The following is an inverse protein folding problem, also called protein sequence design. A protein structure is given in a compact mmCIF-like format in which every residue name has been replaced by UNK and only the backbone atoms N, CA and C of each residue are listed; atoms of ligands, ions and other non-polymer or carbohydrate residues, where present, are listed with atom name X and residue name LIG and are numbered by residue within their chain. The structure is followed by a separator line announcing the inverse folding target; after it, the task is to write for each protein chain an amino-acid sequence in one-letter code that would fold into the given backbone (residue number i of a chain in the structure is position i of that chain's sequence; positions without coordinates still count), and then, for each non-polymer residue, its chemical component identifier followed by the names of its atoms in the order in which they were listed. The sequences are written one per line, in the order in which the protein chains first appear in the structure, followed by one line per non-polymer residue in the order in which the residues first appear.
data_IF_997340510269
#
_entry.id   IF_997340510269
#
_cell.length_a   1.000
_cell.length_b   1.000
_cell.length_c   1.000
_cell.angle_alpha   90.00
_cell.angle_beta   90.00
_cell.angle_gamma   90.00
#
_symmetry.space_group_name_H-M   'P 1'
#
loop_
_entity.id
_entity.type
_entity.pdbx_description
1 polymer ?
#
# COMPACT_ATOMS: atom_id res chain seq x y z
N UNK A 1 16.03 74.35 -4.85
CA UNK A 1 14.76 73.32 -5.24
C UNK A 1 15.04 71.65 -5.18
N UNK A 2 14.53 70.81 -4.14
CA UNK A 2 14.43 69.52 -4.09
C UNK A 2 14.35 69.28 -4.95
N UNK A 3 15.55 67.85 -5.44
CA UNK A 3 15.01 67.53 -6.81
C UNK A 3 14.08 66.01 -5.85
N UNK A 4 13.36 65.62 -6.35
CA UNK A 4 12.56 64.28 -5.92
C UNK A 4 13.01 63.32 -7.08
N UNK A 5 13.87 62.42 -6.76
CA UNK A 5 14.78 61.41 -8.01
C UNK A 5 13.67 60.64 -7.56
N UNK A 6 12.45 60.35 -8.55
CA UNK A 6 11.59 59.31 -8.51
C UNK A 6 12.08 58.15 -9.08
N UNK A 7 13.22 57.41 -8.52
CA UNK A 7 12.98 56.10 -9.15
C UNK A 7 12.48 55.09 -10.03
N UNK A 8 12.14 55.37 -11.11
CA UNK A 8 11.47 53.66 -11.81
C UNK A 8 11.91 52.68 -11.74
N UNK A 9 11.45 51.52 -11.54
CA UNK A 9 11.97 50.30 -11.45
C UNK A 9 12.43 50.28 -13.31
N UNK A 10 13.96 48.99 -12.88
CA UNK A 10 14.57 48.42 -14.24
C UNK A 10 13.01 48.15 -14.82
N UNK A 11 13.19 47.95 -16.08
CA UNK A 11 11.74 47.56 -17.39
C UNK A 11 11.63 46.06 -16.99
N UNK A 12 13.05 45.30 -16.40
CA UNK A 12 13.16 43.67 -16.17
C UNK A 12 12.80 43.50 -15.00
N UNK A 13 12.27 44.00 -14.11
CA UNK A 13 12.08 43.46 -12.59
C UNK A 13 10.62 43.33 -13.03
N UNK A 14 10.17 44.76 -13.05
CA UNK A 14 8.39 45.01 -13.87
C UNK A 14 7.84 43.30 -14.61
N UNK A 15 8.69 43.15 -15.43
CA UNK A 15 8.34 41.65 -16.41
C UNK A 15 8.76 40.59 -15.41
N UNK A 16 9.66 40.38 -14.70
CA UNK A 16 9.75 39.35 -13.95
C UNK A 16 8.76 39.39 -12.97
N UNK A 17 8.43 39.97 -12.38
CA UNK A 17 6.87 40.14 -11.27
C UNK A 17 5.63 39.65 -12.42
N UNK A 18 5.33 40.42 -13.40
CA UNK A 18 4.42 40.03 -13.91
C UNK A 18 4.63 38.67 -14.44
N UNK A 19 5.19 38.02 -14.93
CA UNK A 19 5.45 36.41 -15.28
C UNK A 19 5.34 35.89 -14.06
N UNK A 20 6.00 36.01 -13.09
CA UNK A 20 5.37 35.38 -11.61
C UNK A 20 4.06 35.11 -11.38
N UNK A 21 3.25 36.22 -11.76
CA UNK A 21 2.12 37.25 -11.53
C UNK A 21 1.10 35.83 -12.57
N UNK A 22 1.63 36.21 -13.48
CA UNK A 22 0.97 35.20 -14.69
C UNK A 22 0.99 33.89 -14.45
N UNK A 23 1.87 32.89 -14.01
CA UNK A 23 2.10 31.70 -13.81
C UNK A 23 1.49 31.71 -11.87
N UNK A 24 1.46 32.46 -11.06
CA UNK A 24 0.72 31.99 -9.96
C UNK A 24 -0.91 31.92 -10.42
N UNK A 25 -1.80 32.84 -11.17
CA UNK A 25 -2.67 33.08 -11.67
C UNK A 25 -3.19 32.19 -12.29
N UNK A 26 -2.33 31.35 -13.20
CA UNK A 26 -2.54 30.44 -14.07
C UNK A 26 -2.56 29.03 -13.20
N UNK A 27 -1.74 28.99 -12.12
CA UNK A 27 -1.98 27.43 -10.98
C UNK A 27 -3.45 27.86 -10.39
N UNK A 28 -3.56 29.12 -10.10
CA UNK A 28 -4.70 29.12 -9.36
C UNK A 28 -6.24 28.65 -9.96
N UNK A 29 -5.99 29.28 -10.94
CA UNK A 29 -7.30 28.51 -12.48
C UNK A 29 -6.84 27.36 -12.75
N UNK A 30 -5.91 26.86 -12.72
CA UNK A 30 -5.30 25.32 -13.19
C UNK A 30 -6.30 24.18 -12.22
N UNK A 31 -5.99 25.28 -10.82
CA UNK A 31 -6.34 24.13 -9.21
C UNK A 31 -7.60 24.07 -9.02
N UNK A 32 -8.34 25.28 -9.38
CA UNK A 32 -9.90 25.88 -9.25
C UNK A 32 -10.54 24.95 -10.12
N UNK A 33 -9.83 24.60 -11.57
CA UNK A 33 -10.77 23.58 -12.86
C UNK A 33 -10.58 22.78 -12.37
N UNK A 34 -9.55 22.62 -11.61
CA UNK A 34 -9.15 20.36 -10.88
C UNK A 34 -10.05 19.81 -9.97
N UNK A 35 -10.20 21.28 -9.17
CA UNK A 35 -11.63 21.41 -7.71
C UNK A 35 -12.75 21.19 -8.16
N UNK A 36 -12.73 21.64 -9.43
CA UNK A 36 -14.32 21.52 -9.93
C UNK A 36 -14.69 20.17 -11.16
N UNK A 37 -13.73 19.67 -11.08
CA UNK A 37 -13.56 17.94 -12.16
C UNK A 37 -14.10 16.74 -10.98
N UNK A 38 -13.43 17.35 -9.89
CA UNK A 38 -13.91 16.12 -9.05
C UNK A 38 -14.89 16.09 -8.43
N UNK A 39 -15.36 17.67 -8.23
CA UNK A 39 -16.57 17.76 -7.99
C UNK A 39 -18.08 17.37 -8.41
N UNK A 40 -17.56 17.25 -9.90
CA UNK A 40 -18.31 17.18 -11.00
C UNK A 40 -18.39 15.25 -11.56
N UNK A 41 -18.24 14.53 -10.34
CA UNK A 41 -18.09 13.34 -10.62
C UNK A 41 -19.33 12.46 -11.25
N UNK A 42 -19.87 11.65 -12.28
CA UNK A 42 -21.30 11.04 -12.58
C UNK A 42 -21.24 10.02 -12.24
N UNK A 43 -22.38 9.20 -12.88
CA UNK A 43 -22.51 7.81 -12.17
C UNK A 43 -21.36 7.05 -11.47
N UNK A 44 -21.81 6.23 -10.49
CA UNK A 44 -20.56 5.23 -10.38
C UNK A 44 -20.36 4.32 -11.06
N UNK A 45 -19.11 3.85 -11.45
CA UNK A 45 -19.06 2.99 -12.60
C UNK A 45 -18.25 1.33 -11.72
N UNK A 46 -17.52 1.66 -10.92
CA UNK A 46 -16.84 0.47 -10.16
C UNK A 46 -16.28 0.90 -8.51
N UNK A 47 -15.68 -0.08 -7.84
CA UNK A 47 -15.60 -0.43 -6.71
C UNK A 47 -14.81 -1.63 -6.51
N UNK A 48 -13.54 -1.14 -6.17
CA UNK A 48 -12.53 -2.27 -5.12
C UNK A 48 -12.61 -1.72 -3.82
N UNK A 49 -12.84 -2.62 -2.69
CA UNK A 49 -12.62 -2.75 -1.55
C UNK A 49 -11.72 -3.67 -1.26
N UNK A 50 -10.67 -3.02 -0.34
CA UNK A 50 -10.00 -4.66 0.17
C UNK A 50 -9.74 -4.36 1.97
N UNK A 51 -10.09 -4.96 2.40
CA UNK A 51 -10.23 -5.11 4.17
C UNK A 51 -9.19 -6.41 4.51
N UNK A 52 -8.41 -6.04 5.56
CA UNK A 52 -7.42 -6.63 5.78
C UNK A 52 -7.36 -6.80 6.97
N UNK A 53 -7.60 -7.70 8.27
CA UNK A 53 -7.80 -7.56 9.61
C UNK A 53 -7.02 -8.51 10.22
N UNK A 54 -6.24 -8.20 11.33
CA UNK A 54 -5.84 -9.44 12.08
C UNK A 54 -6.33 -10.01 13.26
N UNK A 55 -6.02 -11.36 13.65
CA UNK A 55 -6.24 -11.45 15.24
C UNK A 55 -5.27 -12.35 15.76
N UNK A 56 -4.80 -12.12 17.15
CA UNK A 56 -3.87 -13.02 17.97
C UNK A 56 -4.50 -14.44 17.67
N UNK A 57 -3.80 -15.39 17.40
CA UNK A 57 -4.00 -16.58 17.27
C UNK A 57 -3.59 -17.39 18.88
N UNK A 58 -2.18 -17.33 18.80
CA UNK A 58 -1.84 -17.77 20.40
C UNK A 58 -0.24 -16.92 20.35
N UNK A 59 0.46 -17.54 21.56
CA UNK A 59 1.72 -16.92 22.15
C UNK A 59 2.67 -16.41 20.93
N UNK A 60 2.86 -17.33 20.15
CA UNK A 60 3.80 -17.03 18.56
C UNK A 60 3.26 -17.03 17.27
N UNK A 61 2.01 -16.87 16.96
CA UNK A 61 1.49 -16.73 15.96
C UNK A 61 0.02 -15.88 16.21
N UNK A 62 0.08 -15.24 14.64
CA UNK A 62 -1.47 -14.50 13.99
C UNK A 62 -1.90 -14.45 12.98
N UNK A 63 -3.22 -14.55 13.18
CA UNK A 63 -3.94 -14.50 11.93
C UNK A 63 -4.14 -13.44 11.06
N UNK A 64 -3.85 -13.72 9.58
CA UNK A 64 -4.11 -12.29 8.59
C UNK A 64 -5.50 -12.59 8.02
N UNK A 65 -6.34 -11.95 7.89
CA UNK A 65 -7.19 -12.08 6.83
C UNK A 65 -7.79 -11.16 6.02
N UNK A 66 -7.62 -11.47 4.37
CA UNK A 66 -7.67 -10.02 3.87
C UNK A 66 -8.90 -10.74 2.60
N UNK A 67 -9.92 -9.33 2.33
CA UNK A 67 -10.86 -9.62 1.34
C UNK A 67 -10.59 -9.06 0.56
N UNK A 68 -10.42 -9.29 -0.99
CA UNK A 68 -10.36 -8.30 -2.26
C UNK A 68 -12.48 -8.56 -2.72
N UNK A 69 -12.85 -7.30 -2.66
CA UNK A 69 -14.57 -6.97 -3.77
C UNK A 69 -14.61 -5.99 -4.33
N UNK A 70 -14.74 -6.73 -5.83
CA UNK A 70 -14.73 -5.81 -6.93
C UNK A 70 -16.17 -5.88 -7.05
N UNK A 71 -16.98 -4.69 -6.87
CA UNK A 71 -18.61 -4.43 -7.58
C UNK A 71 -18.72 -3.45 -8.81
N UNK A 72 -19.58 -3.55 -9.58
CA UNK A 72 -19.52 -2.77 -11.21
C UNK A 72 -20.69 -2.98 -10.83
N UNK A 73 -20.71 -1.43 -11.10
CA UNK A 73 -22.54 -0.32 -11.31
C UNK A 73 -22.87 -0.15 -12.81
N UNK A 74 -22.59 -0.35 -13.74
CA UNK A 74 -22.76 -0.49 -14.97
C UNK A 74 -22.95 -1.77 -15.39
N UNK A 75 -24.13 -1.66 -16.71
CA UNK A 75 -23.86 -3.35 -17.20
C UNK A 75 -22.69 -3.14 -18.48
N UNK A 76 -21.93 -4.13 -18.71
CA UNK A 76 -20.61 -3.84 -19.83
C UNK A 76 -21.17 -4.94 -20.87
N UNK A 77 -20.76 -5.18 -22.17
CA UNK A 77 -20.36 -5.99 -23.24
C UNK A 77 -18.89 -6.74 -23.25
N UNK A 78 -18.77 -7.86 -23.39
CA UNK A 78 -17.82 -8.64 -23.81
C UNK A 78 -17.40 -8.40 -25.16
N UNK A 79 -16.19 -8.16 -25.89
CA UNK A 79 -16.07 -8.09 -27.19
C UNK A 79 -16.43 -8.98 -28.15
N UNK A 80 -17.49 -10.07 -27.86
CA UNK A 80 -18.02 -10.96 -28.37
C UNK A 80 -19.57 -10.92 -28.59
N UNK A 81 -20.35 -9.61 -27.83
CA UNK A 81 -21.41 -9.02 -27.31
C UNK A 81 -22.03 -9.79 -26.08
N UNK A 82 -21.69 -10.41 -25.42
CA UNK A 82 -22.66 -11.08 -24.05
C UNK A 82 -22.19 -10.16 -22.55
N UNK A 83 -23.79 -10.07 -22.73
CA UNK A 83 -23.84 -8.67 -21.71
C UNK A 83 -23.32 -9.57 -20.18
N UNK A 84 -22.58 -8.55 -19.52
CA UNK A 84 -22.11 -8.66 -17.76
C UNK A 84 -22.80 -7.92 -16.76
N UNK A 85 -23.92 -8.15 -16.16
CA UNK A 85 -24.69 -7.42 -15.80
C UNK A 85 -23.63 -6.90 -14.34
N UNK A 86 -24.32 -6.25 -13.60
CA UNK A 86 -23.84 -5.13 -12.41
C UNK A 86 -24.10 -5.71 -10.95
N UNK A 87 -22.83 -5.79 -10.23
CA UNK A 87 -22.65 -6.46 -8.88
C UNK A 87 -21.46 -6.99 -8.96
N UNK A 88 -21.69 -7.67 -8.28
CA UNK A 88 -19.96 -8.69 -7.13
C UNK A 88 -19.03 -9.03 -8.28
N UNK A 89 -18.33 -8.78 -8.90
CA UNK A 89 -17.62 -9.41 -10.31
C UNK A 89 -15.91 -10.23 -9.49
N UNK A 90 -15.36 -9.50 -8.45
CA UNK A 90 -15.05 -10.46 -7.78
C UNK A 90 -15.27 -10.36 -6.15
N UNK A 91 -15.07 -11.82 -5.58
CA UNK A 91 -14.68 -11.82 -4.17
C UNK A 91 -13.82 -13.06 -3.88
N UNK A 92 -12.60 -12.26 -2.91
CA UNK A 92 -11.47 -12.97 -3.34
C UNK A 92 -10.97 -13.45 -1.83
N UNK A 93 -10.85 -13.95 -0.86
CA UNK A 93 -10.02 -13.87 0.50
C UNK A 93 -9.17 -14.78 0.67
N UNK A 94 -7.98 -14.35 1.19
CA UNK A 94 -6.52 -14.78 1.61
C UNK A 94 -6.71 -15.18 3.13
N UNK A 95 -6.81 -16.13 4.04
CA UNK A 95 -6.03 -16.20 5.26
C UNK A 95 -4.47 -16.49 5.36
N UNK A 96 -3.70 -15.62 6.15
CA UNK A 96 -2.13 -16.40 6.51
C UNK A 96 -1.63 -16.59 8.16
N UNK A 97 -1.55 -17.62 8.55
CA UNK A 97 -1.21 -17.95 9.39
C UNK A 97 0.46 -17.64 9.83
N UNK A 98 1.18 -16.69 10.44
CA UNK A 98 2.19 -16.19 10.27
C UNK A 98 2.85 -16.04 11.80
N UNK A 99 4.37 -16.63 11.96
CA UNK A 99 4.84 -16.97 13.32
C UNK A 99 5.53 -15.42 13.58
N UNK A 100 5.41 -15.43 14.73
CA UNK A 100 5.56 -13.72 15.45
C UNK A 100 6.97 -13.83 15.79
N UNK A 101 8.02 -14.53 15.75
CA UNK A 101 9.00 -14.74 15.92
C UNK A 101 10.27 -14.23 14.58
N UNK A 102 10.06 -14.39 13.50
CA UNK A 102 10.58 -14.39 12.03
C UNK A 102 9.45 -13.52 10.92
N UNK A 103 8.31 -13.95 11.06
CA UNK A 103 7.52 -13.41 10.27
C UNK A 103 7.51 -14.02 8.98
N UNK A 104 7.52 -15.55 9.54
CA UNK A 104 7.35 -16.80 8.26
C UNK A 104 5.78 -17.04 8.21
N UNK A 105 5.29 -16.91 6.70
CA UNK A 105 4.15 -17.67 6.11
C UNK A 105 4.01 -19.07 6.88
N UNK A 106 3.45 -19.49 8.12
CA UNK A 106 3.35 -20.65 8.19
C UNK A 106 2.08 -21.70 7.45
N UNK A 107 1.25 -20.80 6.99
CA UNK A 107 0.30 -21.46 6.08
C UNK A 107 -0.58 -20.28 5.64
N UNK A 108 -1.49 -20.88 4.02
CA UNK A 108 -1.79 -19.97 3.21
C UNK A 108 -3.27 -21.00 2.87
N UNK A 109 -4.66 -20.21 2.65
CA UNK A 109 -5.83 -20.40 2.29
C UNK A 109 -6.32 -19.51 1.60
N UNK A 110 -6.73 -20.07 0.55
CA UNK A 110 -7.27 -18.61 -0.37
C UNK A 110 -8.84 -19.41 -0.98
N UNK A 111 -9.87 -18.60 -1.09
CA UNK A 111 -11.40 -18.76 -1.19
C UNK A 111 -11.66 -17.46 -2.26
N UNK A 112 -12.31 -18.16 -3.53
CA UNK A 112 -12.78 -17.49 -4.49
C UNK A 112 -13.97 -17.41 -4.43
N UNK A 113 -15.44 -16.92 -3.39
CA UNK A 113 -16.56 -16.78 -3.66
C UNK A 113 -17.18 -15.81 -4.71
N UNK A 114 -16.56 -15.47 -5.51
CA UNK A 114 -17.33 -14.49 -6.81
C UNK A 114 -15.88 -14.58 -7.58
N UNK A 115 -16.51 -15.19 -8.89
CA UNK A 115 -15.07 -14.72 -9.82
C UNK A 115 -15.76 -14.50 -11.21
N UNK A 116 -15.51 -13.66 -12.33
CA UNK A 116 -15.96 -13.08 -13.49
C UNK A 116 -16.32 -15.17 -14.38
N UNK A 117 -15.13 -15.78 -14.28
CA UNK A 117 -15.16 -16.54 -15.51
C UNK A 117 -14.23 -17.81 -14.47
N UNK A 118 -15.26 -19.18 -14.39
CA UNK A 118 -14.66 -20.30 -14.31
C UNK A 118 -13.21 -21.13 -14.25
N UNK A 119 -12.52 -20.29 -15.44
CA UNK A 119 -11.03 -20.47 -15.58
C UNK A 119 -10.34 -19.69 -14.36
N UNK A 120 -10.84 -19.06 -13.84
CA UNK A 120 -10.52 -18.08 -12.68
C UNK A 120 -9.91 -19.15 -11.63
N UNK A 121 -10.99 -19.86 -11.39
CA UNK A 121 -10.67 -21.32 -10.30
C UNK A 121 -9.47 -21.93 -10.56
N UNK A 122 -8.42 -22.12 -11.42
CA UNK A 122 -7.43 -22.58 -12.12
C UNK A 122 -5.84 -21.96 -11.26
N UNK A 123 -6.65 -20.82 -10.58
CA UNK A 123 -5.68 -19.88 -9.77
C UNK A 123 -5.90 -20.25 -8.68
N UNK A 124 -6.50 -21.04 -7.86
CA UNK A 124 -6.65 -21.22 -6.48
C UNK A 124 -5.32 -21.27 -5.71
N UNK A 125 -4.41 -22.32 -5.92
CA UNK A 125 -3.46 -22.75 -5.59
C UNK A 125 -2.24 -21.49 -5.99
N UNK A 126 -2.59 -20.71 -6.41
CA UNK A 126 -1.19 -19.89 -7.15
C UNK A 126 -0.34 -19.54 -6.11
N UNK A 127 -0.77 -18.97 -5.02
CA UNK A 127 -0.33 -18.80 -3.64
C UNK A 127 0.23 -20.15 -2.77
N UNK A 128 0.21 -21.14 -2.86
CA UNK A 128 0.64 -22.25 -1.95
C UNK A 128 2.11 -21.94 -1.86
N UNK A 129 3.12 -22.10 -2.65
CA UNK A 129 4.26 -21.63 -3.28
C UNK A 129 4.74 -20.52 -2.05
N UNK A 130 3.78 -19.48 -1.56
CA UNK A 130 4.64 -18.74 -0.10
C UNK A 130 4.43 -19.36 1.05
N UNK A 131 4.04 -20.76 1.13
CA UNK A 131 4.43 -20.98 2.59
C UNK A 131 6.53 -21.44 2.85
N UNK A 132 6.42 -20.72 4.09
CA UNK A 132 7.54 -20.68 3.95
C UNK A 132 8.54 -19.09 3.92
N UNK A 133 7.89 -18.38 3.08
CA UNK A 133 8.33 -17.27 2.91
C UNK A 133 8.20 -16.00 4.39
N UNK A 134 9.12 -15.21 4.54
CA UNK A 134 9.34 -14.28 5.36
C UNK A 134 8.54 -13.12 4.69
N UNK A 135 7.18 -12.49 5.57
CA UNK A 135 7.26 -11.02 4.71
C UNK A 135 7.90 -10.37 5.43
N UNK A 136 8.85 -9.61 4.64
CA UNK A 136 10.21 -8.49 4.91
C UNK A 136 10.58 -8.00 3.95
N UNK A 137 11.35 -7.29 3.58
CA UNK A 137 12.14 -6.19 2.68
C UNK A 137 12.17 -7.45 1.35
N UNK A 138 11.67 -7.34 -0.03
CA UNK A 138 11.84 -7.88 -1.23
C UNK A 138 10.36 -8.94 -0.56
N UNK A 139 10.11 -9.20 -0.21
CA UNK A 139 8.63 -9.72 -0.36
C UNK A 139 7.78 -9.82 -1.38
N UNK A 140 7.47 -8.86 -1.71
CA UNK A 140 6.31 -7.95 -3.08
C UNK A 140 7.11 -8.23 -4.15
N UNK A 141 9.04 -8.22 -4.02
CA UNK A 141 8.77 -9.29 -5.23
C UNK A 141 9.37 -10.42 -5.52
N UNK A 142 9.46 -11.18 -4.54
CA UNK A 142 9.67 -12.36 -4.83
C UNK A 142 8.04 -13.58 -4.87
N UNK A 143 6.95 -13.07 -4.54
CA UNK A 143 5.69 -13.02 -4.63
C UNK A 143 5.04 -12.83 -6.20
N UNK A 144 5.30 -11.55 -6.53
CA UNK A 144 5.22 -11.24 -8.06
C UNK A 144 5.95 -12.21 -8.89
N UNK A 145 7.55 -13.04 -8.81
CA UNK A 145 7.93 -13.86 -9.38
C UNK A 145 7.06 -15.25 -9.10
N UNK A 146 6.67 -15.69 -8.49
CA UNK A 146 5.65 -16.74 -8.05
C UNK A 146 4.13 -16.92 -8.77
N UNK A 147 3.60 -15.86 -8.44
CA UNK A 147 2.14 -16.02 -8.46
C UNK A 147 1.63 -14.41 -9.96
N UNK A 148 2.73 -13.99 -10.35
CA UNK A 148 2.75 -12.87 -11.46
C UNK A 148 2.42 -13.27 -12.67
N UNK A 149 1.98 -12.48 -13.28
CA UNK A 149 1.52 -12.56 -15.06
C UNK A 149 0.07 -13.62 -15.19
N UNK A 150 0.82 -14.88 -16.10
CA UNK A 150 0.41 -15.15 -16.79
C UNK A 150 0.03 -17.08 -15.25
N UNK A 151 1.11 -16.98 -14.08
CA UNK A 151 1.14 -18.27 -13.48
C UNK A 151 0.31 -17.55 -12.18
N UNK A 152 -0.38 -16.87 -12.22
CA UNK A 152 -1.75 -17.02 -10.99
C UNK A 152 -2.85 -15.57 -11.25
N UNK A 153 -3.01 -15.23 -10.33
CA UNK A 153 -4.45 -13.98 -10.19
C UNK A 153 -3.67 -12.60 -9.89
N UNK A 154 -4.29 -11.68 -10.95
CA UNK A 154 -3.44 -10.01 -10.93
C UNK A 154 -4.21 -9.79 -9.26
N UNK A 155 -5.39 -10.00 -8.96
CA UNK A 155 -6.35 -10.19 -7.91
C UNK A 155 -5.81 -10.57 -6.71
N UNK A 156 -5.48 -12.03 -6.52
CA UNK A 156 -5.17 -12.65 -5.51
C UNK A 156 -3.49 -11.86 -5.28
N UNK A 157 -2.93 -11.26 -5.97
CA UNK A 157 -1.15 -10.95 -6.40
C UNK A 157 -1.43 -9.91 -5.29
N UNK A 158 -2.29 -8.78 -5.89
CA UNK A 158 -2.54 -7.61 -5.25
C UNK A 158 -3.11 -8.02 -3.63
N UNK A 159 -4.12 -7.89 -3.46
CA UNK A 159 -4.26 -8.57 -2.43
C UNK A 159 -3.54 -9.10 -1.18
N UNK A 160 -2.60 -10.09 -1.76
CA UNK A 160 -1.69 -10.43 -0.83
C UNK A 160 -0.04 -9.15 -0.44
N UNK A 161 -0.37 -8.41 -1.45
CA UNK A 161 0.79 -7.40 -1.55
C UNK A 161 0.40 -6.00 -0.57
N UNK A 162 -0.91 -6.17 -0.37
CA UNK A 162 -1.68 -5.01 0.61
C UNK A 162 -1.56 -5.50 1.67
N UNK A 163 -1.89 -6.86 2.24
CA UNK A 163 -2.16 -8.00 3.55
C UNK A 163 -0.39 -7.53 4.27
N UNK A 164 0.64 -7.28 3.34
CA UNK A 164 1.87 -7.71 3.57
C UNK A 164 2.43 -6.67 4.76
N UNK A 165 2.12 -5.04 4.20
CA UNK A 165 2.25 -4.07 5.45
C UNK A 165 1.63 -4.43 6.95
N UNK A 166 0.50 -5.05 6.56
CA UNK A 166 -0.85 -5.08 7.90
C UNK A 166 -0.65 -6.11 8.36
N UNK A 167 0.04 -6.91 7.89
CA UNK A 167 1.05 -8.05 8.98
C UNK A 167 1.73 -7.85 9.20
N UNK A 168 3.00 -6.90 9.06
CA UNK A 168 4.09 -5.88 9.56
C UNK A 168 3.45 -5.13 10.62
N UNK A 169 2.88 -4.75 10.81
CA UNK A 169 1.94 -3.82 11.81
C UNK A 169 0.97 -4.71 12.76
N UNK A 170 0.36 -5.74 12.75
CA UNK A 170 0.07 -6.73 13.14
C UNK A 170 0.93 -7.69 14.10
N UNK A 171 2.21 -8.21 13.65
CA UNK A 171 3.48 -8.18 14.87
C UNK A 171 3.59 -7.54 15.23
N UNK A 172 3.85 -6.58 15.15
CA UNK A 172 4.29 -5.09 15.58
C UNK A 172 3.25 -4.99 17.14
N UNK A 173 2.23 -5.02 16.85
CA UNK A 173 1.43 -4.72 17.88
C UNK A 173 1.07 -6.36 18.67
N UNK A 174 0.96 -7.20 18.01
CA UNK A 174 1.33 -8.65 18.66
C UNK A 174 2.61 -8.19 19.78
N UNK A 175 3.60 -7.98 19.61
CA UNK A 175 4.88 -7.88 20.35
C UNK A 175 5.04 -6.76 21.34
N UNK A 176 4.45 -5.85 21.09
CA UNK A 176 3.77 -4.58 21.80
C UNK A 176 2.77 -5.01 23.03
N UNK A 177 1.63 -5.93 23.36
CA UNK A 177 1.14 -6.44 24.28
C UNK A 177 1.20 -6.81 25.49
N UNK A 178 2.89 -7.34 24.82
CA UNK A 178 3.21 -8.00 26.86
C UNK A 178 4.44 -6.94 26.49
N UNK A 179 4.65 -6.34 28.00
CA UNK A 179 5.50 -5.52 28.40
C UNK A 179 7.05 -6.47 28.30
N UNK A 180 7.40 -6.05 27.47
CA UNK A 180 8.89 -7.23 27.50
C UNK A 180 9.70 -6.36 28.35
N UNK A 181 11.08 -7.10 29.12
CA UNK A 181 11.79 -6.07 29.39
C UNK A 181 13.21 -6.34 28.50
N UNK A 182 13.73 -5.17 28.46
CA UNK A 182 15.08 -5.14 27.57
C UNK A 182 15.69 -5.90 26.83
N UNK A 183 15.72 -6.57 25.74
CA UNK A 183 16.56 -7.61 25.34
C UNK A 183 17.11 -6.87 23.89
N UNK A 184 18.53 -6.68 23.83
CA UNK A 184 19.07 -6.14 22.64
C UNK A 184 19.13 -6.62 21.14
N UNK A 185 19.23 -8.48 21.64
CA UNK A 185 19.37 -9.27 20.58
C UNK A 185 17.75 -8.68 19.29
N UNK A 186 16.68 -8.39 20.24
CA UNK A 186 15.00 -8.55 20.09
C UNK A 186 15.10 -7.19 19.48
N UNK A 187 15.60 -6.66 19.94
CA UNK A 187 15.66 -4.95 19.73
C UNK A 187 16.62 -4.83 18.21
N UNK A 188 17.67 -5.24 17.96
CA UNK A 188 18.00 -5.41 16.55
C UNK A 188 18.06 -6.00 15.91
N UNK A 189 16.37 -7.38 15.85
CA UNK A 189 15.77 -8.15 14.89
C UNK A 189 15.00 -7.39 14.41
N UNK A 190 14.18 -5.78 15.45
CA UNK A 190 12.94 -5.13 14.90
C UNK A 190 13.85 -3.99 14.24
N UNK A 191 14.73 -3.46 14.37
CA UNK A 191 15.57 -3.02 13.63
C UNK A 191 15.81 -2.76 12.49
N UNK A 192 16.56 -4.26 12.18
CA UNK A 192 16.65 -5.33 10.75
C UNK A 192 15.52 -5.17 10.08
N UNK A 193 14.12 -5.27 10.24
CA UNK A 193 12.69 -5.55 9.95
C UNK A 193 11.75 -4.36 9.20
N UNK A 194 12.63 -2.91 9.85
CA UNK A 194 12.81 -1.40 10.03
C UNK A 194 13.00 -0.93 9.03
N UNK A 195 14.50 -0.80 8.86
CA UNK A 195 15.47 -0.64 8.13
C UNK A 195 14.94 0.03 7.03
N UNK A 196 14.91 1.03 6.42
CA UNK A 196 14.84 1.38 4.78
C UNK A 196 13.60 0.69 4.40
N UNK A 197 12.42 0.29 5.18
CA UNK A 197 11.15 0.63 4.85
C UNK A 197 10.22 1.51 4.16
N UNK A 198 10.30 2.65 5.18
CA UNK A 198 9.95 4.15 4.96
C UNK A 198 10.67 5.17 5.35
N UNK A 199 10.36 6.02 4.97
CA UNK A 199 10.84 7.54 5.10
C UNK A 199 11.79 7.92 6.46
N UNK A 200 10.57 7.27 7.75
CA UNK A 200 11.06 7.47 9.02
C UNK A 200 12.09 6.43 9.45
N UNK A 201 12.11 4.77 8.84
CA UNK A 201 12.91 4.04 9.05
C UNK A 201 14.24 4.32 8.31
N UNK A 202 14.50 5.10 7.21
CA UNK A 202 16.00 5.44 6.66
C UNK A 202 17.13 5.10 7.40
N UNK A 203 17.70 4.83 7.12
CA UNK A 203 18.89 4.33 8.14
C UNK A 203 19.89 5.38 8.65
N UNK A 204 20.04 6.77 7.43
CA UNK A 204 20.62 7.69 7.78
C UNK A 204 19.48 8.98 8.80
N UNK A 205 18.51 8.60 9.29
CA UNK A 205 17.38 8.80 9.69
C UNK A 205 17.43 9.39 11.14
N UNK A 206 16.76 10.13 11.89
CA UNK A 206 17.08 10.15 13.35
C UNK A 206 16.65 9.31 14.35
N UNK A 207 15.52 8.64 13.93
CA UNK A 207 14.94 7.21 14.68
C UNK A 207 16.05 6.66 14.42
N UNK A 208 16.42 5.94 13.42
CA UNK A 208 17.23 4.66 13.18
C UNK A 208 19.29 5.18 14.20
N UNK A 209 19.06 6.37 14.22
CA UNK A 209 20.43 7.08 14.79
C UNK A 209 19.81 6.97 16.70
N UNK A 210 18.48 7.30 16.74
CA UNK A 210 18.06 7.30 18.51
C UNK A 210 18.13 5.49 18.62
N UNK A 211 17.57 4.47 17.55
CA UNK A 211 17.33 3.51 17.86
C UNK A 211 19.23 3.03 18.36
N UNK A 212 20.04 3.27 16.94
CA UNK A 212 21.28 2.36 17.19
C UNK A 212 22.37 3.20 18.64
N UNK A 213 22.07 4.65 19.13
CA UNK A 213 22.34 4.92 20.14
C UNK A 213 21.86 4.27 21.16
N UNK A 214 20.38 4.33 21.55
CA UNK A 214 19.92 3.30 22.45
C UNK A 214 20.32 2.19 22.79
N UNK A 215 21.26 1.36 21.90
CA UNK A 215 21.33 0.01 21.87
C UNK A 215 22.95 -0.40 21.95
N UNK A 216 23.54 0.85 21.94
CA UNK A 216 25.42 0.29 21.83
C UNK A 216 26.07 -0.24 20.67
N UNK A 217 24.80 0.09 19.56
CA UNK A 217 25.04 -0.59 18.35
C UNK A 217 25.94 0.17 17.64
N UNK A 218 27.51 0.15 17.51
CA UNK A 218 28.30 1.30 16.24
C UNK A 218 27.61 1.48 14.88
#
# INVERSE_FOLDING_TARGET
MTKIIVTLPETGQLVKQMSILIFSKQQEVNQQIMQTLWEAKKEKMHTRSIDVTSYAYDEHRIIIEGSLKDDRFQETYSFTGDKFHTGIIHHLIIKLLVNCTNLMIEDVDVEMPSIPREACRETIDCLAPIKGLTITKGFTAKVKKIAGGQKGCTHLLELLQTMAPAAIQAFATHRSMKRTVYDPERTKLILAFLLNTCRIWREDGPYVETFKKNMNIK
#
